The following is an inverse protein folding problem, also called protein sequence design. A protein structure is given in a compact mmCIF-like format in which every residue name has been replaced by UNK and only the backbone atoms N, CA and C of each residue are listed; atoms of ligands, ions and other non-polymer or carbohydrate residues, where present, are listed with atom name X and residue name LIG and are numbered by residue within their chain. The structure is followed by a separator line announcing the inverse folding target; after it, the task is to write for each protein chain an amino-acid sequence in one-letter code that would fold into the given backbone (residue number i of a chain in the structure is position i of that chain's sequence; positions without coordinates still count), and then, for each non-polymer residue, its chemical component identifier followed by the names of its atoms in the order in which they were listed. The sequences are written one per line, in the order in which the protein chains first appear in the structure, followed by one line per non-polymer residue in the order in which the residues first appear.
data_IF_722753946394
#
_entry.id   IF_722753946394
#
_cell.length_a   1.000
_cell.length_b   1.000
_cell.length_c   1.000
_cell.angle_alpha   90.00
_cell.angle_beta   90.00
_cell.angle_gamma   90.00
#
_symmetry.space_group_name_H-M   'P 1'
#
loop_
_entity.id
_entity.type
_entity.pdbx_description
1 polymer ?
#
# COMPACT_ATOMS: atom_id res chain seq x y z
N UNK A 1 3.33 -14.87 0.57
CA UNK A 1 3.25 -13.88 0.75
C UNK A 1 3.41 -13.53 1.69
N UNK A 2 4.65 -12.52 2.71
CA UNK A 2 3.78 -12.44 4.46
C UNK A 2 3.91 -10.47 4.22
N UNK A 3 2.92 -10.59 4.89
CA UNK A 3 2.30 -9.44 5.33
C UNK A 3 3.42 -8.68 6.64
N UNK A 4 3.42 -7.78 6.19
CA UNK A 4 4.63 -6.71 7.61
C UNK A 4 3.86 -6.72 8.93
N UNK A 5 4.20 -6.57 10.09
CA UNK A 5 3.66 -6.26 10.68
C UNK A 5 3.30 -4.76 10.96
N UNK A 6 2.10 -4.48 11.71
CA UNK A 6 1.85 -3.16 12.04
C UNK A 6 2.36 -2.39 12.93
N UNK A 7 2.63 -0.94 13.04
CA UNK A 7 4.09 -0.69 13.95
C UNK A 7 3.50 0.10 15.60
N UNK A 8 2.06 -0.07 15.59
CA UNK A 8 1.27 0.37 16.57
C UNK A 8 1.10 -1.19 17.30
N UNK A 9 0.60 -2.18 16.80
CA UNK A 9 -0.11 -3.29 17.48
C UNK A 9 0.63 -4.33 17.13
N UNK A 10 1.88 -4.58 16.22
CA UNK A 10 2.44 -5.55 15.89
C UNK A 10 1.63 -6.89 14.94
N UNK A 11 0.68 -6.73 14.68
CA UNK A 11 -0.35 -7.74 14.38
C UNK A 11 0.09 -7.58 12.59
N UNK A 12 -0.55 -8.73 11.68
CA UNK A 12 -0.17 -8.68 10.13
C UNK A 12 -1.12 -7.89 9.78
N UNK A 13 -0.81 -6.77 8.40
CA UNK A 13 -1.34 -5.80 7.91
C UNK A 13 -2.17 -6.23 6.34
N UNK A 14 -2.98 -5.77 6.32
CA UNK A 14 -3.82 -5.92 5.24
C UNK A 14 -3.63 -5.26 3.73
N UNK A 15 -3.60 -5.90 3.05
CA UNK A 15 -3.10 -5.25 1.70
C UNK A 15 -4.24 -4.71 0.81
N UNK A 16 -4.04 -3.67 0.50
CA UNK A 16 -5.46 -2.73 -0.25
C UNK A 16 -4.65 -2.35 -1.65
N UNK A 17 -5.49 -1.80 -2.83
CA UNK A 17 -5.39 -1.42 -4.04
C UNK A 17 -5.68 -0.18 -3.99
N UNK A 18 -4.88 0.82 -4.78
CA UNK A 18 -5.39 2.46 -5.07
C UNK A 18 -6.24 2.06 -5.63
N UNK A 19 -7.62 2.78 -5.88
CA UNK A 19 -8.92 3.22 -6.91
C UNK A 19 -8.91 4.56 -7.43
N UNK A 20 -8.30 5.17 -6.41
CA UNK A 20 -8.05 6.57 -6.68
C UNK A 20 -7.39 6.97 -8.74
N UNK A 21 -8.16 7.31 -9.16
CA UNK A 21 -7.10 7.79 -11.03
C UNK A 21 -6.40 8.69 -10.41
N UNK A 22 -4.95 8.35 -11.15
CA UNK A 22 -3.80 9.18 -11.28
C UNK A 22 -2.14 8.22 -11.17
N UNK A 23 -0.97 8.41 -10.78
CA UNK A 23 0.24 7.95 -11.07
C UNK A 23 0.14 6.64 -10.50
N UNK A 24 -0.81 6.50 -9.42
CA UNK A 24 -0.32 5.59 -8.10
C UNK A 24 -1.66 4.37 -8.04
N UNK A 25 -2.50 4.48 -9.01
CA UNK A 25 -3.51 3.81 -9.60
C UNK A 25 -3.17 1.97 -9.80
N UNK A 26 -3.67 1.59 -9.07
CA UNK A 26 -3.78 0.19 -9.30
C UNK A 26 -2.64 -0.59 -8.28
N UNK A 27 -1.53 0.58 -7.80
CA UNK A 27 -0.84 -0.14 -6.59
C UNK A 27 -1.39 -0.54 -5.72
N UNK A 28 -0.55 -1.53 -4.90
CA UNK A 28 -0.73 -2.24 -3.55
C UNK A 28 -0.22 -1.53 -2.78
N UNK A 29 -0.86 -1.37 -1.59
CA UNK A 29 -0.45 -1.20 -0.02
C UNK A 29 -0.60 -1.74 1.00
N UNK A 30 0.50 -1.34 2.03
CA UNK A 30 -0.14 -2.62 3.35
C UNK A 30 -0.52 -1.84 4.25
N UNK A 31 -1.89 -1.86 5.05
CA UNK A 31 -2.60 -0.83 6.26
C UNK A 31 -2.58 -1.96 7.73
N UNK A 32 -2.51 -0.96 8.73
CA UNK A 32 -3.35 -1.59 9.71
C UNK A 32 -5.04 -2.86 9.28
N UNK A 33 -5.14 -4.03 9.97
CA UNK A 33 -6.02 -4.58 10.01
C UNK A 33 -7.37 -3.99 10.79
N UNK A 34 -7.07 -3.70 11.80
CA UNK A 34 -7.85 -3.24 13.04
C UNK A 34 -9.30 -2.35 12.49
N UNK A 35 -10.38 -2.47 13.41
CA UNK A 35 -11.10 -1.66 12.58
C UNK A 35 -11.10 -0.04 12.58
N UNK A 36 -11.77 0.93 12.22
CA UNK A 36 -11.47 2.56 12.41
C UNK A 36 -12.20 2.27 13.75
N UNK A 37 -11.38 3.76 14.55
CA UNK A 37 -11.31 4.13 15.28
C UNK A 37 -10.02 4.36 16.30
N UNK A 38 -10.35 5.09 17.41
CA UNK A 38 -8.64 5.42 17.99
C UNK A 38 -8.13 4.10 18.27
N UNK A 39 -7.16 3.94 18.57
CA UNK A 39 -6.09 3.02 19.51
C UNK A 39 -6.01 3.50 20.47
N UNK A 40 -5.70 2.60 20.94
CA UNK A 40 -5.24 1.01 21.23
C UNK A 40 -6.50 0.18 20.53
N UNK A 41 -7.37 0.33 20.32
CA UNK A 41 -8.68 -0.53 19.33
C UNK A 41 -8.52 -0.92 17.96
N UNK A 42 -8.65 0.63 18.01
CA UNK A 42 -9.05 0.78 16.37
C UNK A 42 -7.63 0.77 15.50
N UNK A 43 -7.78 1.35 14.13
CA UNK A 43 -6.33 1.13 13.73
C UNK A 43 -5.38 2.38 13.75
N UNK A 44 -4.19 1.69 13.98
CA UNK A 44 -3.11 2.53 13.97
C UNK A 44 -2.57 3.01 12.29
N UNK A 45 -1.59 4.32 12.15
CA UNK A 45 -1.56 5.14 11.11
C UNK A 45 -0.48 3.96 10.45
N UNK A 46 -0.13 2.41 10.07
CA UNK A 46 0.83 2.36 9.54
C UNK A 46 0.36 2.28 8.08
N UNK A 47 1.21 2.33 7.53
CA UNK A 47 1.18 2.51 5.97
C UNK A 47 2.45 2.44 4.68
N UNK A 48 2.23 1.20 4.24
CA UNK A 48 3.71 0.70 3.67
C UNK A 48 3.24 0.38 2.15
N UNK A 49 4.18 0.88 0.97
CA UNK A 49 3.77 0.51 -0.48
C UNK A 49 4.33 -1.29 -0.17
N UNK A 50 3.26 -1.86 -1.37
CA UNK A 50 3.72 -3.27 -1.83
C UNK A 50 5.64 -3.40 -2.33
N UNK A 51 6.72 -3.94 -1.73
CA UNK A 51 7.56 -3.68 -2.98
C UNK A 51 7.98 -5.01 -3.83
N UNK A 52 7.05 -5.86 -3.40
CA UNK A 52 6.93 -7.26 -4.42
C UNK A 52 7.11 -6.98 -5.91
N UNK A 53 8.39 -7.65 -6.44
CA UNK A 53 8.44 -7.36 -7.82
C UNK A 53 7.36 -7.37 -8.72
N UNK A 54 6.92 -8.87 -8.09
CA UNK A 54 5.75 -9.34 -9.16
C UNK A 54 4.44 -8.43 -9.26
N UNK A 55 4.82 -6.81 -8.38
CA UNK A 55 3.29 -6.03 -8.31
C UNK A 55 4.63 -4.75 -9.06
N UNK A 56 5.41 -4.57 -8.94
CA UNK A 56 5.75 -3.73 -9.46
C UNK A 56 5.86 -3.55 -10.74
N UNK A 57 5.73 -4.41 -11.69
CA UNK A 57 5.93 -4.81 -13.05
C UNK A 57 4.42 -4.80 -13.80
N UNK A 58 3.34 -5.12 -12.91
CA UNK A 58 2.06 -5.24 -13.37
C UNK A 58 1.64 -3.28 -13.02
N UNK A 59 1.85 -3.27 -11.78
CA UNK A 59 1.29 -1.42 -11.52
C UNK A 59 2.39 -0.59 -12.21
N UNK A 60 3.46 -0.59 -12.83
CA UNK A 60 4.04 -0.14 -13.78
C UNK A 60 2.95 0.35 -15.09
N UNK A 61 2.31 0.86 -15.40
CA UNK A 61 1.51 1.69 -16.57
C UNK A 61 3.29 2.59 -16.45
N UNK A 62 3.68 2.39 -17.96
CA UNK A 62 4.56 3.48 -18.34
C UNK A 62 4.61 4.80 -18.15
N UNK A 63 5.09 5.15 -16.79
CA UNK A 63 5.13 6.84 -17.13
C UNK A 63 6.34 7.16 -18.19
N UNK A 64 5.18 7.80 -18.87
CA UNK A 64 5.62 8.25 -20.11
C UNK A 64 6.64 9.31 -20.03
N UNK A 65 7.74 8.72 -19.75
CA UNK A 65 8.67 10.11 -19.61
C UNK A 65 8.68 10.56 -20.93
N UNK A 66 7.93 11.53 -21.19
CA UNK A 66 7.97 12.77 -22.77
C UNK A 66 9.69 13.23 -22.77
N UNK A 67 10.70 12.53 -23.02
CA UNK A 67 11.69 13.27 -22.88
C UNK A 67 11.78 14.16 -23.79
N UNK A 68 11.78 15.48 -23.03
CA UNK A 68 12.07 17.17 -23.74
C UNK A 68 12.96 16.87 -24.87
N UNK A 69 12.67 17.06 -26.29
CA UNK A 69 13.26 17.91 -27.38
C UNK A 69 14.19 18.71 -27.31
#
# INVERSE_FOLDING_TARGET
MKAPSCKGHKEPCVIRKVKKPGPNQGRLFYVCARPDGPPPIGRCNHFEWSGTREYRDKAAAPVSKKRKK
#
